data_IF_956236023476
#
_entry.id   IF_956236023476
#
_cell.length_a   1.000
_cell.length_b   1.000
_cell.length_c   1.000
_cell.angle_alpha   90.00
_cell.angle_beta   90.00
_cell.angle_gamma   90.00
#
_symmetry.space_group_name_H-M   'P 1'
#
loop_
_entity.id
_entity.type
_entity.pdbx_description
1 polymer ?
#
# COMPACT_ATOMS: atom_id res chain seq x y z
N UNK A 1 -4.71 11.89 8.00
CA UNK A 1 -3.39 12.54 8.82
C UNK A 1 -3.45 13.71 9.69
N UNK A 2 -2.58 13.68 10.56
CA UNK A 2 -2.46 13.91 12.23
C UNK A 2 -2.03 15.35 11.66
N UNK A 3 -1.95 16.30 12.69
CA UNK A 3 -1.30 17.40 13.10
C UNK A 3 0.04 17.41 14.11
N UNK A 4 0.81 15.99 14.08
CA UNK A 4 2.03 15.31 14.95
C UNK A 4 3.26 15.56 14.43
N UNK A 5 3.80 15.86 14.70
CA UNK A 5 5.03 16.47 14.28
C UNK A 5 5.95 14.91 14.32
N UNK A 6 5.40 14.18 13.34
CA UNK A 6 6.25 12.65 13.57
C UNK A 6 6.76 12.83 12.20
N UNK A 7 8.53 12.19 11.89
CA UNK A 7 8.89 12.36 10.81
C UNK A 7 8.10 11.23 9.45
N UNK A 8 8.20 11.96 8.28
CA UNK A 8 7.40 11.12 6.95
C UNK A 8 6.10 11.61 6.59
N UNK A 9 5.66 12.93 7.34
CA UNK A 9 4.54 13.18 7.26
C UNK A 9 3.64 14.08 6.31
N UNK A 10 2.70 14.48 5.59
CA UNK A 10 2.81 14.84 5.20
C UNK A 10 1.10 15.84 5.11
N UNK A 11 0.79 17.16 4.77
CA UNK A 11 -0.05 17.68 5.36
C UNK A 11 -1.57 16.97 4.38
N UNK A 12 -2.83 17.10 4.87
CA UNK A 12 -3.76 15.91 4.84
C UNK A 12 -4.85 16.73 3.76
N UNK A 13 -4.43 17.90 3.58
CA UNK A 13 -5.22 18.94 2.35
C UNK A 13 -3.90 19.15 1.54
N UNK A 14 -2.78 18.99 1.70
CA UNK A 14 -1.65 19.68 0.66
C UNK A 14 -1.36 17.97 0.25
N UNK A 15 -1.75 17.11 0.36
CA UNK A 15 -1.37 15.74 0.09
C UNK A 15 0.25 15.44 -0.02
N UNK A 16 0.31 14.58 -0.88
CA UNK A 16 1.85 14.38 -1.20
C UNK A 16 1.69 13.48 -2.64
N UNK A 17 2.48 13.70 -3.50
CA UNK A 17 2.71 13.31 -5.04
C UNK A 17 3.91 12.51 -5.23
N UNK A 18 3.81 11.23 -4.91
CA UNK A 18 4.86 10.08 -4.97
C UNK A 18 5.22 10.09 -6.57
N UNK A 19 6.41 10.34 -6.45
CA UNK A 19 7.18 10.31 -7.75
C UNK A 19 7.89 9.08 -8.43
N UNK A 20 6.74 7.48 -8.37
CA UNK A 20 7.82 6.71 -8.94
C UNK A 20 7.31 6.87 -10.30
N UNK A 21 8.88 6.36 -10.95
CA UNK A 21 9.14 5.97 -12.36
C UNK A 21 8.15 4.47 -12.72
N UNK A 22 7.85 4.31 -13.57
CA UNK A 22 7.37 3.20 -14.98
C UNK A 22 9.16 2.26 -14.82
N UNK A 23 8.72 1.12 -14.71
CA UNK A 23 9.49 0.35 -14.63
C UNK A 23 10.83 0.08 -13.48
N UNK A 24 10.49 0.41 -12.51
CA UNK A 24 10.94 0.58 -10.86
C UNK A 24 10.95 -0.71 -10.43
N UNK A 25 12.26 -1.28 -10.45
CA UNK A 25 12.47 -2.50 -9.64
C UNK A 25 11.86 -2.40 -8.14
N UNK A 26 12.35 -1.89 -7.21
CA UNK A 26 12.22 -1.99 -5.68
C UNK A 26 12.16 0.04 -5.20
N UNK A 27 11.01 -0.99 -4.99
CA UNK A 27 10.31 0.77 -3.97
C UNK A 27 10.14 0.64 -2.89
N UNK A 28 10.37 1.62 -1.46
CA UNK A 28 10.76 1.41 -0.01
C UNK A 28 10.07 2.79 0.18
N UNK A 29 9.33 2.76 0.97
CA UNK A 29 8.18 3.91 2.18
C UNK A 29 8.13 3.59 3.44
N UNK A 30 7.85 4.65 4.02
CA UNK A 30 7.78 4.80 5.34
C UNK A 30 6.24 3.81 5.89
N UNK A 31 4.87 4.06 4.79
CA UNK A 31 4.09 3.41 5.54
C UNK A 31 3.76 3.24 4.25
N UNK A 32 2.58 2.06 4.68
CA UNK A 32 1.84 0.94 3.67
C UNK A 32 0.97 1.54 2.53
N UNK A 33 0.90 0.83 1.30
CA UNK A 33 -0.11 1.51 0.89
C UNK A 33 -1.77 0.89 0.88
N UNK A 34 -2.31 1.71 0.88
CA UNK A 34 -3.93 1.61 1.31
C UNK A 34 -4.29 -0.21 0.82
N UNK A 35 -5.34 -0.80 1.97
CA UNK A 35 -5.37 -2.17 1.19
C UNK A 35 -4.21 -3.19 1.38
N UNK A 36 -3.14 -2.89 1.45
CA UNK A 36 -1.66 -4.05 1.85
C UNK A 36 -1.12 -3.87 2.95
N UNK A 37 -1.50 -4.69 3.88
CA UNK A 37 -0.81 -5.07 5.19
C UNK A 37 -1.24 -3.85 6.19
N UNK A 38 -2.16 -2.98 5.86
CA UNK A 38 -2.05 -1.74 6.76
C UNK A 38 -3.45 -1.52 7.84
N UNK A 39 -3.71 -2.69 8.66
CA UNK A 39 -4.49 -2.80 9.43
C UNK A 39 -3.89 -2.89 10.91
N UNK A 40 -4.14 -1.38 11.10
CA UNK A 40 -3.53 -1.39 12.94
C UNK A 40 -4.24 -2.71 13.86
N UNK A 41 -3.66 -2.04 15.51
CA UNK A 41 -4.15 -2.96 16.51
C UNK A 41 -5.66 -2.32 16.43
N UNK A 42 -6.15 -1.23 16.07
CA UNK A 42 -7.45 -0.76 16.24
C UNK A 42 -8.71 -1.30 15.42
N UNK A 43 -8.02 -2.78 14.47
CA UNK A 43 -8.64 -2.57 13.25
C UNK A 43 -8.84 -1.52 12.01
N UNK A 44 -8.21 -0.67 12.21
CA UNK A 44 -8.42 0.53 11.21
C UNK A 44 -7.45 0.41 10.03
N UNK A 45 -7.74 1.01 9.27
CA UNK A 45 -7.12 0.98 7.92
C UNK A 45 -5.79 2.13 7.77
N UNK A 46 -5.10 1.95 8.36
CA UNK A 46 -4.00 2.95 7.94
C UNK A 46 -3.02 3.36 6.45
N UNK A 47 -3.34 2.41 5.96
CA UNK A 47 -2.55 3.04 4.36
C UNK A 47 -3.16 3.99 3.26
N UNK A 48 -2.08 4.15 2.71
CA UNK A 48 -2.38 5.48 2.02
C UNK A 48 -2.74 5.57 0.19
N UNK A 49 -4.20 5.77 0.09
CA UNK A 49 -4.51 5.26 -1.26
C UNK A 49 -3.74 6.15 -2.14
N UNK A 50 -3.39 7.22 -2.05
CA UNK A 50 -2.25 8.16 -3.09
C UNK A 50 -1.40 7.32 -3.43
N UNK A 51 -0.74 6.55 -2.47
CA UNK A 51 1.24 5.88 -2.40
C UNK A 51 0.02 4.74 -3.13
N UNK A 52 -1.01 4.05 -3.04
CA UNK A 52 -1.58 3.02 -3.83
C UNK A 52 -1.72 3.01 -5.36
N UNK A 53 -1.89 4.08 -5.26
CA UNK A 53 -2.20 4.90 -7.25
C UNK A 53 -1.12 4.60 -7.84
N UNK A 54 0.07 5.25 -7.20
CA UNK A 54 1.30 5.22 -7.55
C UNK A 54 2.39 4.08 -7.85
N UNK A 55 1.72 3.15 -6.69
CA UNK A 55 2.36 1.75 -6.85
C UNK A 55 1.65 0.69 -8.27
N UNK A 56 0.56 1.17 -8.08
CA UNK A 56 -0.26 0.54 -9.30
C UNK A 56 0.08 0.83 -10.94
N UNK A 57 0.39 1.77 -10.86
CA UNK A 57 0.97 2.51 -11.85
C UNK A 57 2.24 1.64 -12.45
N UNK A 58 3.07 2.20 -11.57
CA UNK A 58 4.34 1.86 -11.56
C UNK A 58 4.59 0.30 -11.34
N UNK A 59 3.98 0.01 -10.69
CA UNK A 59 4.09 -1.78 -10.61
C UNK A 59 5.60 -2.62 -10.52
N UNK A 60 6.08 -2.30 -9.30
CA UNK A 60 7.28 -2.69 -8.83
C UNK A 60 7.33 -4.22 -8.53
N UNK A 61 8.69 -4.58 -8.43
CA UNK A 61 8.76 -6.18 -8.45
C UNK A 61 8.70 -6.61 -7.15
N UNK A 62 9.05 -5.41 -6.40
CA UNK A 62 8.93 -5.34 -4.28
C UNK A 62 8.96 -3.67 -3.86
N UNK A 63 7.56 -3.83 -3.00
CA UNK A 63 7.58 -2.80 -2.67
C UNK A 63 7.45 -2.91 -0.85
N UNK A 64 8.64 -2.22 -0.42
CA UNK A 64 8.67 -2.72 0.98
C UNK A 64 8.61 -1.29 2.15
N UNK A 65 7.65 -1.33 3.24
CA UNK A 65 6.99 -0.48 3.95
C UNK A 65 7.26 -1.05 5.49
N UNK A 66 7.00 -0.44 6.60
CA UNK A 66 6.78 -0.54 7.56
C UNK A 66 5.92 0.60 8.27
N UNK A 67 5.84 1.59 9.38
CA UNK A 67 5.13 1.98 10.40
C UNK A 67 3.96 1.46 10.82
N UNK A 68 3.18 0.40 10.27
CA UNK A 68 2.05 -0.79 10.73
C UNK A 68 2.66 -1.92 11.77
N UNK A 69 3.19 -1.98 13.05
CA UNK A 69 3.33 -3.27 13.44
C UNK A 69 2.88 -4.53 13.06
N UNK A 70 1.80 -4.02 13.55
CA UNK A 70 0.58 -4.93 13.20
C UNK A 70 0.08 -5.97 12.28
N UNK A 71 0.38 -4.59 11.00
CA UNK A 71 0.69 -4.88 9.56
C UNK A 71 1.47 -5.98 8.98
N UNK A 72 2.60 -6.67 9.91
CA UNK A 72 3.41 -7.27 9.25
C UNK A 72 3.76 -8.26 8.61
N UNK A 73 4.21 -8.78 7.47
CA UNK A 73 4.19 -9.96 6.72
C UNK A 73 4.93 -9.72 5.08
N UNK A 74 4.01 -10.48 4.46
CA UNK A 74 4.37 -10.39 2.99
C UNK A 74 3.37 -10.40 1.70
N UNK A 75 2.85 -9.95 1.07
CA UNK A 75 2.18 -10.28 0.03
C UNK A 75 2.67 -10.64 -1.15
N UNK A 76 2.40 -11.45 -1.83
CA UNK A 76 2.70 -11.93 -3.29
C UNK A 76 1.40 -11.16 -4.34
N UNK A 77 1.60 -10.20 -4.87
CA UNK A 77 0.24 -9.49 -5.94
C UNK A 77 0.58 -10.02 -6.81
N UNK A 78 -0.65 -10.85 -7.51
CA UNK A 78 -0.66 -10.51 -8.97
C UNK A 78 -1.86 -8.91 -9.52
N UNK A 79 -0.86 -8.17 -10.50
CA UNK A 79 -2.27 -7.04 -10.92
C UNK A 79 -2.81 -7.65 -11.85
N UNK A 80 -4.00 -7.06 -12.30
CA UNK A 80 -4.60 -7.47 -12.71
C UNK A 80 -4.25 -6.67 -15.01
N UNK A 81 -4.83 -7.61 -15.59
CA UNK A 81 -4.45 -7.26 -17.04
C UNK A 81 -5.35 -5.96 -17.32
N UNK A 82 -6.54 -5.93 -17.28
CA UNK A 82 -7.91 -4.89 -17.59
C UNK A 82 -8.36 -4.58 -16.39
N UNK A 83 -7.99 -3.05 -16.56
CA UNK A 83 -8.72 -2.92 -15.56
C UNK A 83 -10.00 -1.62 -16.38
N UNK A 84 -10.86 -1.47 -15.89
CA UNK A 84 -12.26 -0.76 -16.31
C UNK A 84 -11.52 0.76 -16.22
N UNK A 85 -11.25 1.33 -17.30
CA UNK A 85 -10.91 2.78 -17.26
C UNK A 85 -11.29 3.84 -16.32
N UNK A 86 -12.76 3.60 -16.31
CA UNK A 86 -13.38 4.55 -15.34
C UNK A 86 -13.50 4.38 -13.48
N UNK A 87 -12.56 4.15 -13.28
CA UNK A 87 -12.44 3.64 -11.57
C UNK A 87 -11.10 4.03 -11.46
N UNK A 88 -10.87 4.18 -10.20
CA UNK A 88 -9.74 5.38 -9.63
C UNK A 88 -9.58 3.95 -9.16
N UNK A 89 -7.52 3.48 -9.12
CA UNK A 89 -7.17 2.78 -8.56
C UNK A 89 -7.22 2.23 -7.09
N UNK A 90 -7.42 1.27 -6.96
CA UNK A 90 -7.33 0.87 -5.35
C UNK A 90 -6.78 -0.74 -5.31
N UNK A 91 -6.81 -1.28 -4.07
CA UNK A 91 -7.03 -2.78 -4.36
C UNK A 91 -7.50 -3.49 -4.45
N UNK A 92 -8.91 -3.11 -4.90
CA UNK A 92 -10.05 -4.20 -5.21
C UNK A 92 -10.31 -3.98 -6.77
N UNK A 93 -9.84 -2.75 -7.19
CA UNK A 93 -9.63 -2.71 -8.78
C UNK A 93 -8.48 -3.09 -9.61
N UNK A 94 -7.55 -3.12 -8.95
CA UNK A 94 -5.90 -3.13 -9.57
C UNK A 94 -5.44 -4.70 -9.09
N UNK A 95 -5.67 -5.34 -8.14
CA UNK A 95 -5.26 -6.42 -7.70
C UNK A 95 -6.29 -7.86 -8.17
N UNK A 96 -5.62 -8.74 -8.00
CA UNK A 96 -6.00 -9.72 -8.55
C UNK A 96 -6.02 -10.47 -7.07
N UNK A 97 -6.63 -10.60 -6.70
CA UNK A 97 -6.83 -10.91 -4.74
C UNK A 97 -6.85 -12.53 -5.17
N UNK A 98 -7.62 -13.31 -5.65
CA UNK A 98 -7.64 -14.54 -6.45
C UNK A 98 -6.63 -15.34 -6.79
N UNK A 99 -5.91 -14.52 -7.28
CA UNK A 99 -4.29 -14.98 -7.50
C UNK A 99 -3.19 -14.55 -7.21
N UNK A 100 -3.25 -13.92 -5.61
CA UNK A 100 -2.65 -13.43 -4.64
C UNK A 100 -2.14 -14.29 -3.94
N UNK A 101 -1.36 -14.45 -3.25
CA UNK A 101 -1.07 -14.96 -2.27
C UNK A 101 -0.63 -14.62 -0.83
N UNK A 102 -0.77 -14.55 0.08
CA UNK A 102 -0.56 -14.13 1.39
C UNK A 102 0.83 -14.83 2.08
N UNK A 103 1.99 -14.36 1.93
CA UNK A 103 3.08 -14.79 2.27
C UNK A 103 3.15 -15.19 4.01
N UNK A 104 3.14 -14.20 4.40
CA UNK A 104 2.61 -14.37 6.16
C UNK A 104 2.08 -13.27 6.63
N UNK A 105 0.96 -14.06 7.79
CA UNK A 105 0.01 -12.85 8.68
C UNK A 105 0.43 -13.40 9.79
N UNK A 106 1.23 -13.88 10.67
CA UNK A 106 0.88 -14.51 11.94
C UNK A 106 0.18 -13.66 12.57
N UNK A 107 -1.06 -14.18 13.36
CA UNK A 107 -1.62 -13.65 14.26
C UNK A 107 -0.95 -13.67 15.58
N UNK A 108 -0.15 -12.54 16.23
CA UNK A 108 0.05 -12.37 17.20
C UNK A 108 -1.28 -12.58 18.66
N UNK A 109 -1.21 -14.03 18.55
CA UNK A 109 -2.24 -14.09 19.42
C UNK A 109 -1.91 -13.90 20.80
N UNK A 110 -2.23 -12.52 21.79
CA UNK A 110 -1.57 -12.32 22.92
C UNK A 110 -1.25 -13.29 23.53
#
# INVERSE_FOLDING_TARGET
AGTSDWGFQYHPREGHRFDIPEDVDVVITHGPPKGILDYTGSQQRAGCPHLFQAIAYARPRLHCFGHIHEGWGGKLVTWRRHVASDLPPSHFTHIDHARSTLLGTANIVP
#
